data_IF_580460358487
#
_entry.id   IF_580460358487
#
_cell.length_a   1.000
_cell.length_b   1.000
_cell.length_c   1.000
_cell.angle_alpha   90.00
_cell.angle_beta   90.00
_cell.angle_gamma   90.00
#
_symmetry.space_group_name_H-M   'P 1'
#
loop_
_entity.id
_entity.type
_entity.pdbx_description
1 polymer ?
#
# COMPACT_ATOMS: atom_id res chain seq x y z
N UNK A 1 -20.84 -7.50 18.70
CA UNK A 1 -18.78 -8.12 18.59
C UNK A 1 -18.52 -7.68 17.12
N UNK A 2 -17.47 -7.24 16.98
CA UNK A 2 -17.49 -7.11 15.56
C UNK A 2 -16.67 -8.12 14.76
N UNK A 3 -16.96 -8.87 13.23
CA UNK A 3 -16.37 -10.16 13.20
C UNK A 3 -15.00 -9.74 12.79
N UNK A 4 -13.97 -10.93 12.87
CA UNK A 4 -12.89 -10.38 12.29
C UNK A 4 -12.42 -10.98 11.03
N UNK A 5 -12.26 -9.75 9.93
CA UNK A 5 -12.35 -10.36 8.90
C UNK A 5 -10.95 -10.09 8.13
N UNK A 6 -9.67 -10.08 9.09
CA UNK A 6 -8.70 -10.02 8.75
C UNK A 6 -8.35 -11.23 7.86
N UNK A 7 -7.36 -11.25 7.22
CA UNK A 7 -6.75 -12.04 6.19
C UNK A 7 -5.10 -12.07 6.62
N UNK A 8 -4.36 -13.65 6.45
CA UNK A 8 -3.17 -13.68 6.70
C UNK A 8 -2.02 -12.69 5.47
N UNK A 9 -1.33 -12.28 5.88
CA UNK A 9 -0.56 -11.93 4.65
C UNK A 9 0.81 -12.74 3.98
N UNK A 10 1.00 -12.28 2.47
CA UNK A 10 1.36 -13.64 1.83
C UNK A 10 3.03 -13.55 1.97
N UNK A 11 3.79 -14.43 1.31
CA UNK A 11 5.50 -14.52 1.90
C UNK A 11 5.80 -13.31 0.85
N UNK A 12 7.22 -12.64 1.38
CA UNK A 12 7.94 -12.10 0.19
C UNK A 12 7.91 -12.48 -1.15
N UNK A 13 8.32 -13.71 -0.65
CA UNK A 13 8.48 -14.41 -2.45
C UNK A 13 6.90 -15.06 -3.45
N UNK A 14 5.91 -14.34 -2.61
CA UNK A 14 4.64 -14.90 -3.82
C UNK A 14 4.71 -13.80 -4.70
N UNK A 15 4.43 -14.90 -5.71
CA UNK A 15 4.40 -14.00 -7.01
C UNK A 15 3.22 -12.81 -7.71
N UNK A 16 2.38 -13.06 -6.17
CA UNK A 16 1.41 -12.24 -6.81
C UNK A 16 1.60 -10.81 -6.24
N UNK A 17 3.20 -10.54 -5.43
CA UNK A 17 3.88 -9.18 -5.29
C UNK A 17 4.17 -8.61 -6.68
N UNK A 18 4.67 -9.31 -7.97
CA UNK A 18 5.15 -9.11 -8.64
C UNK A 18 4.26 -8.97 -9.93
N UNK A 19 3.04 -8.51 -9.93
CA UNK A 19 2.30 -8.84 -11.12
C UNK A 19 1.52 -7.45 -10.57
N UNK A 20 1.23 -6.74 -12.01
CA UNK A 20 0.47 -5.53 -12.39
C UNK A 20 -1.09 -6.09 -11.87
N UNK A 21 -1.39 -5.35 -11.03
CA UNK A 21 -3.08 -5.87 -10.67
C UNK A 21 -3.98 -5.31 -11.46
N UNK A 22 -5.43 -6.23 -11.58
CA UNK A 22 -6.26 -6.06 -12.44
C UNK A 22 -7.30 -4.87 -11.39
N UNK A 23 -7.58 -3.68 -12.51
CA UNK A 23 -8.46 -2.64 -12.44
C UNK A 23 -9.84 -3.78 -11.44
N UNK A 24 -10.40 -3.06 -10.42
CA UNK A 24 -11.48 -3.83 -9.89
C UNK A 24 -13.33 -2.88 -10.35
N UNK A 25 -13.55 -4.37 -11.23
CA UNK A 25 -14.77 -3.92 -11.22
C UNK A 25 -15.72 -3.76 -10.69
N UNK A 26 -16.72 -2.14 -10.59
CA UNK A 26 -17.64 -2.10 -9.47
C UNK A 26 -18.92 -2.73 -10.64
N UNK A 27 -19.15 -2.94 -11.59
CA UNK A 27 -20.09 -4.03 -12.15
C UNK A 27 -20.54 -4.95 -12.54
N UNK A 28 -19.33 -5.51 -11.98
CA UNK A 28 -19.25 -7.16 -11.77
C UNK A 28 -18.17 -7.81 -11.09
N UNK A 29 -18.07 -7.22 -9.41
CA UNK A 29 -17.20 -7.25 -8.42
C UNK A 29 -17.13 -8.71 -8.02
N UNK A 30 -16.07 -9.07 -8.52
CA UNK A 30 -15.76 -10.63 -7.67
C UNK A 30 -15.53 -10.79 -5.92
N UNK A 31 -15.61 -9.54 -5.19
CA UNK A 31 -15.99 -8.99 -3.98
C UNK A 31 -16.86 -8.23 -3.47
N UNK A 32 -17.54 -8.22 -2.69
CA UNK A 32 -18.13 -6.94 -2.09
C UNK A 32 -17.10 -5.87 -1.79
N UNK A 33 -17.44 -4.46 -2.66
CA UNK A 33 -16.30 -3.52 -2.12
C UNK A 33 -16.16 -2.83 -0.70
N UNK A 34 -17.53 -2.79 0.08
CA UNK A 34 -17.13 -2.33 1.29
C UNK A 34 -16.76 -4.00 2.17
N UNK A 35 -16.90 -4.81 1.88
CA UNK A 35 -16.35 -6.08 2.41
C UNK A 35 -14.70 -6.11 2.00
N UNK A 36 -14.19 -5.50 1.01
CA UNK A 36 -13.04 -5.65 0.78
C UNK A 36 -12.26 -4.41 1.45
N UNK A 37 -12.51 -3.47 1.51
CA UNK A 37 -12.49 -2.22 2.41
C UNK A 37 -12.07 -2.99 3.63
N UNK A 38 -13.22 -3.07 4.37
CA UNK A 38 -12.96 -3.91 6.04
C UNK A 38 -11.86 -4.94 6.16
N UNK A 39 -11.64 -5.76 5.22
CA UNK A 39 -10.73 -6.73 4.65
C UNK A 39 -9.13 -6.22 5.30
N UNK A 40 -9.09 -5.28 4.29
CA UNK A 40 -7.70 -4.00 4.01
C UNK A 40 -7.15 -3.65 5.34
N UNK A 41 -8.64 -2.95 5.78
CA UNK A 41 -8.44 -2.03 7.01
C UNK A 41 -8.12 -2.79 8.07
N UNK A 42 -9.15 -4.17 8.52
CA UNK A 42 -8.65 -4.77 9.87
C UNK A 42 -6.99 -5.75 9.52
N UNK A 43 -6.80 -6.01 8.37
CA UNK A 43 -5.51 -6.74 8.34
C UNK A 43 -4.67 -5.98 8.61
N UNK A 44 -4.58 -4.61 8.27
CA UNK A 44 -3.61 -3.19 8.10
C UNK A 44 -3.30 -2.88 9.66
N UNK A 45 -4.48 -2.89 10.11
CA UNK A 45 -4.70 -2.39 11.69
C UNK A 45 -3.95 -3.55 12.51
N UNK A 46 -4.35 -4.41 12.27
CA UNK A 46 -3.93 -5.71 12.92
C UNK A 46 -2.57 -5.74 13.46
N UNK A 47 -1.52 -5.70 12.09
CA UNK A 47 -0.46 -5.75 11.65
C UNK A 47 0.46 -4.73 12.02
N UNK A 48 -0.14 -3.85 12.81
CA UNK A 48 0.23 -2.31 12.99
C UNK A 48 0.71 -1.82 11.53
N UNK A 49 -0.09 -1.96 10.45
CA UNK A 49 0.52 -1.16 8.74
C UNK A 49 -0.01 0.23 8.64
N UNK A 50 0.53 1.25 8.10
CA UNK A 50 0.19 2.06 7.59
C UNK A 50 -0.34 2.20 6.00
N UNK A 51 -0.30 1.29 5.33
CA UNK A 51 -0.27 1.15 4.40
C UNK A 51 -0.95 -0.59 3.87
N UNK A 52 -1.87 -1.31 3.20
CA UNK A 52 -1.82 -2.21 2.85
C UNK A 52 -2.75 -2.79 1.45
N UNK A 53 -1.97 -3.00 0.27
CA UNK A 53 -2.60 -3.29 -0.85
C UNK A 53 -3.11 -5.01 -0.97
N UNK A 54 -4.01 -4.72 -1.34
CA UNK A 54 -4.60 -5.93 -2.08
C UNK A 54 -3.82 -7.74 -2.52
N UNK A 55 -2.62 -7.34 -3.05
CA UNK A 55 -1.83 -8.52 -3.07
C UNK A 55 -1.30 -8.54 -2.24
N UNK A 56 -1.33 -8.23 -1.38
CA UNK A 56 -0.17 -8.43 0.21
C UNK A 56 -1.11 -9.43 0.85
N UNK A 57 -2.10 -9.42 1.19
CA UNK A 57 -3.27 -10.60 0.96
C UNK A 57 -3.60 -11.43 -0.21
N UNK A 58 -3.14 -11.45 -0.78
CA UNK A 58 -3.36 -12.55 -1.93
C UNK A 58 -4.32 -12.07 -3.11
N UNK A 59 -4.99 -10.62 -2.99
CA UNK A 59 -6.03 -10.91 -3.94
C UNK A 59 -5.63 -9.70 -5.28
N UNK A 60 -6.16 -9.91 -6.60
CA UNK A 60 -4.92 -9.10 -7.47
C UNK A 60 -5.86 -8.11 -8.43
N UNK A 61 -6.36 -7.22 -6.89
CA UNK A 61 -7.18 -6.29 -7.34
C UNK A 61 -6.21 -4.36 -7.15
N UNK A 62 -6.63 -3.89 -8.00
CA UNK A 62 -6.16 -2.55 -7.48
C UNK A 62 -6.33 -1.57 -6.75
N UNK A 63 -6.63 -1.87 -5.27
CA UNK A 63 -7.04 -1.46 -3.96
C UNK A 63 -6.15 -1.35 -2.92
N UNK A 64 -5.81 -1.00 -2.27
CA UNK A 64 -5.12 -0.68 -1.29
C UNK A 64 -6.01 0.57 -0.30
N UNK A 65 -5.47 0.21 1.05
CA UNK A 65 -5.82 0.95 2.35
C UNK A 65 -4.75 1.78 3.01
N UNK A 66 -4.93 2.79 3.36
CA UNK A 66 -3.81 3.66 3.88
C UNK A 66 -4.89 4.62 5.42
N UNK A 67 -3.76 4.55 6.36
CA UNK A 67 -3.45 4.65 7.58
C UNK A 67 -4.08 6.29 7.57
N UNK A 68 -5.57 6.45 8.04
CA UNK A 68 -5.72 8.34 7.91
C UNK A 68 -6.81 8.10 9.01
N UNK A 69 -7.64 9.27 9.17
CA UNK A 69 -8.67 9.38 9.94
C UNK A 69 -10.06 9.74 9.46
N UNK A 70 -10.65 8.92 8.62
CA UNK A 70 -10.87 7.71 9.18
C UNK A 70 -10.31 6.94 7.73
N UNK A 71 -10.01 5.79 8.07
CA UNK A 71 -9.17 4.66 7.17
C UNK A 71 -9.38 4.89 5.41
N UNK A 72 -8.49 5.56 4.81
CA UNK A 72 -8.67 5.33 3.04
C UNK A 72 -8.48 4.24 2.43
N UNK A 73 -9.82 4.02 1.80
CA UNK A 73 -9.50 2.90 0.55
C UNK A 73 -9.54 2.83 -0.28
N UNK A 74 -8.62 2.85 -1.38
CA UNK A 74 -8.66 3.34 -2.77
C UNK A 74 -8.31 2.32 -3.55
N UNK A 75 -9.34 2.22 -4.48
CA UNK A 75 -10.14 1.69 -5.62
C UNK A 75 -9.64 2.10 -6.76
N UNK A 76 -8.67 1.45 -7.64
CA UNK A 76 -8.80 2.00 -8.83
C UNK A 76 -7.83 3.51 -9.12
N UNK A 77 -6.58 3.44 -7.92
CA UNK A 77 -6.22 4.87 -7.87
C UNK A 77 -5.36 5.54 -9.57
N UNK A 78 -5.64 6.59 -9.65
CA UNK A 78 -4.29 7.24 -11.00
C UNK A 78 -3.51 8.24 -10.00
N UNK A 79 -2.38 8.33 -9.98
CA UNK A 79 -1.70 9.61 -9.91
C UNK A 79 -1.28 10.07 -11.11
N UNK A 80 -2.38 11.63 -10.61
CA UNK A 80 -2.52 12.47 -11.64
C UNK A 80 -1.55 13.97 -11.60
N UNK A 81 -0.54 13.99 -10.51
CA UNK A 81 0.56 14.84 -10.90
C UNK A 81 1.52 14.60 -9.21
N UNK A 82 2.59 15.02 -9.48
CA UNK A 82 3.60 15.31 -8.61
C UNK A 82 4.39 16.35 -8.67
N UNK A 83 5.00 16.18 -7.74
CA UNK A 83 6.16 17.39 -7.33
C UNK A 83 7.55 17.11 -7.90
N UNK A 84 8.19 18.31 -8.47
CA UNK A 84 9.66 17.52 -8.70
C UNK A 84 10.57 17.16 -7.52
N UNK A 85 10.21 18.08 -6.49
CA UNK A 85 10.55 17.73 -5.45
C UNK A 85 10.83 16.71 -4.62
N UNK A 86 11.66 15.73 -4.23
CA UNK A 86 11.75 14.66 -4.23
C UNK A 86 12.47 14.57 -2.89
N UNK A 87 12.15 14.04 -1.50
CA UNK A 87 13.33 13.58 -0.46
C UNK A 87 13.43 11.53 0.04
N UNK A 88 14.65 11.47 0.47
CA UNK A 88 14.61 10.29 1.75
C UNK A 88 14.17 10.49 2.24
N UNK A 89 13.14 9.59 2.91
CA UNK A 89 12.48 9.49 4.38
C UNK A 89 12.71 7.49 4.72
N UNK A 90 12.55 6.92 5.73
CA UNK A 90 12.24 5.91 5.95
C UNK A 90 10.75 5.75 6.00
N UNK A 91 11.04 3.70 4.98
CA UNK A 91 9.54 3.43 5.42
C UNK A 91 9.76 2.07 5.17
N UNK A 92 8.80 1.26 5.87
CA UNK A 92 8.88 -0.09 5.80
C UNK A 92 7.28 -0.67 5.09
N UNK A 93 7.42 -1.75 5.00
CA UNK A 93 6.34 -2.98 4.27
C UNK A 93 5.98 -3.81 5.25
N UNK A 94 4.56 -4.06 5.17
CA UNK A 94 4.36 -5.60 5.93
C UNK A 94 4.79 -6.87 5.31
N UNK A 95 5.20 -6.55 3.97
CA UNK A 95 5.88 -7.43 3.05
C UNK A 95 7.55 -8.08 3.75
N UNK A 96 8.08 -6.88 4.14
CA UNK A 96 9.35 -7.26 4.94
C UNK A 96 9.08 -6.32 6.28
N UNK A 97 8.63 -7.75 7.53
CA UNK A 97 8.33 -7.45 9.03
C UNK A 97 9.80 -6.74 9.71
N UNK A 98 9.88 -5.88 9.65
CA UNK A 98 11.28 -5.41 10.60
C UNK A 98 12.74 -4.94 10.14
N UNK A 99 12.26 -4.48 8.51
CA UNK A 99 13.39 -4.11 8.07
C UNK A 99 12.38 -2.61 7.78
N UNK A 100 13.16 -1.65 7.67
CA UNK A 100 13.54 -0.11 7.98
C UNK A 100 14.91 0.47 6.74
N UNK A 101 13.51 0.61 5.56
CA UNK A 101 15.06 1.26 4.57
C UNK A 101 14.45 2.58 4.12
N UNK A 102 15.62 3.66 2.95
CA UNK A 102 15.35 5.12 3.19
C UNK A 102 14.75 5.09 1.21
N UNK A 103 13.94 5.49 1.44
CA UNK A 103 13.04 5.57 -0.39
C UNK A 103 12.91 7.02 -0.60
N UNK A 104 13.16 7.05 -1.77
CA UNK A 104 13.27 8.66 -2.31
C UNK A 104 11.87 8.83 -2.96
N UNK A 105 11.25 9.75 -2.61
CA UNK A 105 9.39 9.73 -3.25
C UNK A 105 9.80 11.39 -2.99
N UNK A 106 8.75 11.77 -4.31
CA UNK A 106 7.73 13.18 -4.31
C UNK A 106 7.34 13.50 -3.22
N UNK A 107 7.16 14.73 -3.29
CA UNK A 107 6.61 14.80 -1.41
C UNK A 107 5.36 15.67 -1.28
N UNK A 108 4.58 15.90 -2.46
CA UNK A 108 3.53 16.21 -2.80
C UNK A 108 2.41 15.34 -3.76
N UNK A 109 1.67 14.90 -3.81
CA UNK A 109 1.06 14.52 -5.44
C UNK A 109 -0.38 14.35 -4.82
N UNK A 110 -0.99 14.56 -6.43
CA UNK A 110 -2.27 14.66 -6.47
C UNK A 110 -3.01 13.36 -7.39
N UNK A 111 -4.03 12.88 -6.43
CA UNK A 111 -4.30 11.17 -6.85
C UNK A 111 -5.96 10.88 -7.31
N UNK A 112 -6.41 10.92 -8.29
CA UNK A 112 -7.79 10.06 -8.67
C UNK A 112 -8.06 8.73 -8.24
N UNK A 113 -8.86 8.62 -7.49
CA UNK A 113 -9.42 7.26 -6.89
C UNK A 113 -10.97 6.97 -6.78
N UNK A 114 -11.64 5.95 -6.66
CA UNK A 114 -13.08 5.76 -6.41
C UNK A 114 -12.89 5.18 -5.05
N UNK A 115 -13.97 5.58 -4.35
CA UNK A 115 -14.12 5.09 -2.79
C UNK A 115 -15.43 3.64 -2.91
N UNK A 116 -15.39 2.77 -1.84
CA UNK A 116 -15.79 1.80 -1.94
C UNK A 116 -17.47 1.91 -2.05
N UNK A 117 -18.31 3.31 -1.81
CA UNK A 117 -19.51 4.03 -2.47
C UNK A 117 -19.68 4.45 -3.87
N UNK A 118 -18.50 4.11 -4.52
CA UNK A 118 -18.79 4.64 -6.17
C UNK A 118 -17.91 5.71 -6.33
N UNK A 119 -18.11 5.96 -5.52
CA UNK A 119 -17.87 8.38 -5.53
C UNK A 119 -16.23 8.27 -5.81
N UNK A 120 -16.07 8.87 -6.79
CA UNK A 120 -15.05 8.95 -7.68
C UNK A 120 -14.44 11.06 -6.98
N UNK A 121 -13.20 10.63 -6.25
CA UNK A 121 -12.58 11.89 -5.75
C UNK A 121 -11.12 12.10 -6.35
N UNK A 122 -10.86 13.31 -6.08
CA UNK A 122 -9.43 13.47 -6.59
C UNK A 122 -8.89 14.77 -5.60
N UNK A 123 -7.20 14.31 -5.01
CA UNK A 123 -7.33 14.96 -4.09
C UNK A 123 -6.07 15.31 -3.76
N UNK A 124 -5.18 16.14 -3.09
CA UNK A 124 -4.19 16.36 -3.22
C UNK A 124 -3.59 15.74 -1.58
N UNK A 125 -2.56 15.30 -1.63
CA UNK A 125 -1.77 14.44 -0.37
C UNK A 125 -0.13 15.29 -0.10
N UNK A 126 0.18 15.38 1.33
CA UNK A 126 1.52 15.87 1.98
C UNK A 126 1.94 15.14 2.42
N UNK A 127 3.26 14.95 2.95
CA UNK A 127 3.84 14.41 3.84
C UNK A 127 3.67 13.28 4.02
N UNK A 128 3.70 12.03 5.34
CA UNK A 128 3.40 10.80 5.62
C UNK A 128 2.42 9.93 4.75
N UNK A 129 1.46 10.58 4.52
CA UNK A 129 0.47 9.69 4.13
C UNK A 129 0.39 10.00 2.35
N UNK A 130 0.99 10.74 1.84
CA UNK A 130 1.63 11.04 0.66
C UNK A 130 2.30 9.83 0.02
N UNK A 131 3.11 9.69 1.42
CA UNK A 131 4.39 8.66 1.14
C UNK A 131 4.05 6.91 1.26
N UNK A 132 2.44 6.58 1.89
CA UNK A 132 1.74 5.54 2.01
C UNK A 132 1.06 5.59 1.21
N UNK A 133 0.26 6.06 0.40
CA UNK A 133 0.01 6.20 -0.42
C UNK A 133 0.86 5.93 -1.94
N UNK A 134 2.09 6.51 -2.16
CA UNK A 134 2.51 5.75 -2.94
C UNK A 134 3.01 4.52 -3.17
N UNK A 135 3.17 4.06 -1.32
CA UNK A 135 3.57 2.65 -1.53
C UNK A 135 2.42 1.96 -1.78
N UNK A 136 1.28 2.16 -1.47
CA UNK A 136 0.32 1.56 -2.35
C UNK A 136 -0.22 1.12 -3.63
N UNK A 137 0.60 2.29 -4.21
CA UNK A 137 0.63 2.34 -5.57
C UNK A 137 1.60 1.75 -6.52
N UNK A 138 2.56 1.35 -5.89
CA UNK A 138 3.72 0.54 -6.25
C UNK A 138 3.22 -0.73 -6.06
N UNK A 139 3.00 -1.17 -4.79
CA UNK A 139 2.35 -2.83 -4.36
C UNK A 139 1.20 -2.94 -5.84
N UNK A 140 0.64 -2.29 -6.12
CA UNK A 140 -0.62 -2.59 -6.92
C UNK A 140 -0.09 -2.40 -8.58
N UNK A 141 1.13 -2.26 -8.51
CA UNK A 141 1.69 -2.34 -9.81
C UNK A 141 2.51 -3.32 -10.10
N UNK A 142 2.90 -4.19 -8.96
CA UNK A 142 3.69 -5.49 -8.87
C UNK A 142 5.41 -4.46 -8.35
N UNK A 143 5.36 -3.74 -7.94
CA UNK A 143 6.57 -3.01 -7.33
C UNK A 143 6.81 -3.18 -5.76
N UNK A 144 7.73 -3.63 -5.44
CA UNK A 144 7.99 -3.86 -3.61
C UNK A 144 8.67 -2.84 -3.20
N UNK A 145 9.17 -2.80 -2.04
CA UNK A 145 10.00 -1.77 -1.11
C UNK A 145 11.35 -2.21 -1.79
N UNK A 146 11.76 -3.58 -1.73
CA UNK A 146 12.98 -4.00 -2.06
C UNK A 146 13.00 -2.96 -3.39
N UNK A 147 12.21 -2.92 -4.34
CA UNK A 147 12.76 -2.60 -5.71
C UNK A 147 12.77 -0.97 -5.97
N UNK A 148 12.28 -0.18 -4.80
CA UNK A 148 12.54 0.86 -4.82
C UNK A 148 13.56 1.45 -3.79
N UNK A 149 14.20 0.88 -3.47
CA UNK A 149 15.27 1.30 -2.72
C UNK A 149 16.43 0.78 -3.37
N UNK A 150 17.98 2.24 -2.50
CA UNK A 150 18.88 1.26 -3.06
C UNK A 150 19.16 0.12 -2.44
N UNK A 151 20.15 -0.80 -2.92
CA UNK A 151 20.91 -2.23 -2.76
C UNK A 151 21.34 -1.20 -1.43
N UNK A 152 22.01 -0.52 -1.24
CA UNK A 152 23.23 -0.33 -0.64
C UNK A 152 22.23 -0.04 0.41
N UNK A 153 20.93 0.67 1.27
CA UNK A 153 19.78 1.01 1.52
C UNK A 153 19.23 -0.42 2.05
N UNK A 154 19.07 -1.10 1.37
CA UNK A 154 18.26 -2.33 1.47
C UNK A 154 19.15 -3.61 2.77
N UNK A 155 20.13 -3.41 2.34
CA UNK A 155 21.22 -4.46 2.96
C UNK A 155 21.70 -3.93 4.05
N UNK A 156 21.42 -2.06 4.27
CA UNK A 156 21.59 -1.68 5.69
C UNK A 156 20.11 -2.06 6.55
N UNK A 157 19.63 -1.73 6.00
CA UNK A 157 18.01 -2.24 6.49
C UNK A 157 17.92 -3.85 7.08
N UNK A 158 18.58 -4.23 6.12
CA UNK A 158 18.74 -5.99 6.86
C UNK A 158 19.71 -6.54 7.82
N UNK A 159 20.26 -5.85 7.88
CA UNK A 159 21.64 -6.07 8.54
C UNK A 159 21.59 -5.07 10.22
N UNK A 160 20.37 -3.98 10.03
CA UNK A 160 19.79 -3.40 11.39
C UNK A 160 18.77 -4.33 11.79
N UNK A 161 17.97 -4.96 11.30
CA UNK A 161 16.95 -5.91 11.13
C UNK A 161 17.67 -7.31 11.89
N UNK A 162 18.53 -7.63 11.60
CA UNK A 162 19.41 -8.93 12.40
C UNK A 162 20.16 -8.62 13.73
N UNK A 163 20.46 -7.65 13.43
CA UNK A 163 21.48 -6.95 15.28
C UNK A 163 20.13 -6.66 16.07
N UNK A 164 19.00 -6.49 16.14
CA UNK A 164 17.42 -5.37 16.83
C UNK A 164 16.54 -7.08 17.03
N UNK A 165 17.02 -8.10 16.36
CA UNK A 165 16.23 -8.98 16.00
C UNK A 165 16.72 -10.26 17.23
#
# INVERSE_FOLDING_TARGET
METDLSRDLVKPTDSILRNDCERFDFKDPQMNPDELSHILAQTMMKNNGLCLAAPQIGLPYRVFAVLSNPILCMFNPIIVDTTSEEIYLEEMSLTYPGIVVKVKRPTIIRIRFTQPDEKTRTEKYIGMTSRYIQQGMDSIDGITLKDVTTSYHWEQGVKKRKKNG
#
